data_IF_940342319662
#
_entry.id   IF_940342319662
#
_cell.length_a   1.000
_cell.length_b   1.000
_cell.length_c   1.000
_cell.angle_alpha   90.00
_cell.angle_beta   90.00
_cell.angle_gamma   90.00
#
_symmetry.space_group_name_H-M   'P 1'
#
loop_
_entity.id
_entity.type
_entity.pdbx_description
1 polymer ?
#
# COMPACT_ATOMS: atom_id res chain seq x y z
N UNK A 1 29.83 31.16 28.54
CA UNK A 1 29.03 29.56 28.89
C UNK A 1 27.50 29.66 29.38
N UNK A 2 26.45 29.62 28.67
CA UNK A 2 25.24 28.99 28.89
C UNK A 2 24.67 27.85 28.40
N UNK A 3 24.08 27.17 29.03
CA UNK A 3 23.11 25.83 29.10
C UNK A 3 22.29 26.00 27.79
N UNK A 4 22.36 24.73 26.56
CA UNK A 4 21.35 24.79 26.22
C UNK A 4 20.44 24.13 26.70
N UNK A 5 18.50 24.22 26.01
CA UNK A 5 18.02 23.55 26.25
C UNK A 5 17.95 22.30 25.40
N UNK A 6 17.54 21.05 25.64
CA UNK A 6 17.14 20.19 24.84
C UNK A 6 15.51 20.31 23.81
N UNK A 7 15.25 19.70 23.02
CA UNK A 7 13.93 20.11 22.68
C UNK A 7 13.19 18.78 22.90
N UNK A 8 12.25 19.36 23.39
CA UNK A 8 11.01 18.21 23.33
C UNK A 8 10.54 17.37 22.91
N UNK A 9 10.82 15.51 22.80
CA UNK A 9 9.91 14.86 21.92
C UNK A 9 8.39 14.98 21.63
N UNK A 10 7.70 14.66 20.70
CA UNK A 10 6.46 14.71 20.58
C UNK A 10 6.14 13.27 21.48
N UNK A 11 5.12 13.04 21.61
CA UNK A 11 4.56 12.23 22.23
C UNK A 11 3.64 10.77 21.30
N UNK A 12 4.02 10.09 21.28
CA UNK A 12 3.14 9.24 20.34
C UNK A 12 2.40 8.17 20.96
N UNK A 13 1.10 8.65 20.46
CA UNK A 13 -0.19 8.20 20.60
C UNK A 13 -0.46 7.34 19.44
N UNK A 14 -0.51 5.88 19.99
CA UNK A 14 -1.07 4.68 19.14
C UNK A 14 -2.83 5.12 18.24
N UNK A 15 -2.86 5.00 17.33
CA UNK A 15 -4.61 5.29 16.62
C UNK A 15 -5.12 3.62 17.12
N UNK A 16 -6.16 3.66 18.14
CA UNK A 16 -6.92 3.00 18.10
C UNK A 16 -7.97 2.75 17.19
N UNK A 17 -8.42 1.65 16.67
CA UNK A 17 -9.40 2.10 15.80
C UNK A 17 -10.76 1.38 16.74
N UNK A 18 -11.59 2.92 16.77
CA UNK A 18 -13.25 2.81 17.62
C UNK A 18 -14.24 2.95 16.81
N UNK A 19 -15.01 1.34 16.50
CA UNK A 19 -16.04 1.11 15.65
C UNK A 19 -17.11 1.30 16.97
N UNK A 20 -17.76 2.87 16.16
CA UNK A 20 -19.14 2.99 16.92
C UNK A 20 -20.03 2.30 16.29
N UNK A 21 -21.18 1.77 16.27
CA UNK A 21 -22.89 1.72 15.92
C UNK A 21 -23.75 2.47 16.34
N UNK A 22 -23.99 3.57 15.70
CA UNK A 22 -25.08 4.30 15.45
C UNK A 22 -26.54 3.80 15.50
N UNK A 23 -27.55 4.06 16.88
CA UNK A 23 -28.47 4.12 16.85
C UNK A 23 -29.67 5.39 16.62
N UNK A 24 -29.92 5.92 15.94
CA UNK A 24 -30.52 6.94 15.83
C UNK A 24 -32.06 6.70 16.93
N UNK A 25 -32.48 7.51 17.94
CA UNK A 25 -33.82 8.01 18.44
C UNK A 25 -33.86 9.57 18.41
N UNK A 26 -34.72 9.72 17.72
CA UNK A 26 -35.65 11.11 18.23
C UNK A 26 -35.96 11.15 19.85
N UNK A 27 -35.70 12.92 20.51
CA UNK A 27 -36.35 13.83 20.32
C UNK A 27 -36.52 14.53 21.74
N UNK A 28 -37.24 15.56 21.47
CA UNK A 28 -37.54 16.47 22.51
C UNK A 28 -37.11 16.87 23.92
N UNK A 29 -36.87 18.06 24.03
CA UNK A 29 -36.32 18.97 24.63
C UNK A 29 -36.66 18.82 26.16
N UNK A 30 -35.99 18.91 27.23
CA UNK A 30 -35.84 19.58 28.65
C UNK A 30 -34.74 20.02 29.06
N UNK A 31 -34.12 20.68 29.36
CA UNK A 31 -33.03 21.31 30.62
C UNK A 31 -32.69 20.46 31.74
N UNK A 32 -32.44 19.18 31.72
CA UNK A 32 -31.85 18.73 32.78
C UNK A 32 -30.59 18.98 32.77
N UNK A 33 -30.12 19.60 34.13
CA UNK A 33 -28.85 20.24 34.49
C UNK A 33 -28.22 18.62 34.42
N UNK A 34 -27.13 18.31 33.81
CA UNK A 34 -26.14 17.42 33.76
C UNK A 34 -25.57 17.21 35.13
N UNK A 35 -25.42 16.08 35.89
CA UNK A 35 -24.44 15.76 37.34
C UNK A 35 -23.37 16.06 36.60
N UNK A 36 -22.22 16.66 37.40
CA UNK A 36 -20.73 17.00 37.42
C UNK A 36 -20.01 15.49 36.86
N UNK A 37 -19.14 15.48 36.24
CA UNK A 37 -18.25 13.94 35.60
C UNK A 37 -18.01 13.69 36.86
N UNK A 38 -18.17 12.26 37.07
CA UNK A 38 -17.53 11.82 38.30
C UNK A 38 -15.90 11.90 38.37
N UNK A 39 -15.36 12.27 39.57
CA UNK A 39 -13.56 12.46 39.70
C UNK A 39 -13.04 11.08 39.07
N UNK A 40 -12.31 11.99 37.48
CA UNK A 40 -11.40 11.28 36.87
C UNK A 40 -10.48 10.00 37.80
N UNK A 41 -9.84 10.61 38.84
CA UNK A 41 -8.87 9.72 39.50
C UNK A 41 -9.88 8.43 40.41
N UNK A 42 -10.72 8.24 40.56
CA UNK A 42 -11.41 7.56 41.00
C UNK A 42 -11.92 6.41 40.14
N UNK A 43 -12.41 6.77 39.01
CA UNK A 43 -12.44 5.75 37.59
C UNK A 43 -11.36 4.85 37.34
N UNK A 44 -10.10 5.49 37.08
CA UNK A 44 -8.98 5.20 36.83
C UNK A 44 -8.88 4.06 37.87
N UNK A 45 -8.63 4.25 39.31
CA UNK A 45 -8.14 3.38 39.73
C UNK A 45 -9.05 1.98 39.77
N UNK A 46 -10.75 2.30 40.31
CA UNK A 46 -11.24 0.83 40.05
C UNK A 46 -11.44 0.37 38.65
N UNK A 47 -11.25 0.72 37.35
CA UNK A 47 -10.80 0.01 36.33
C UNK A 47 -9.56 -0.53 36.18
N UNK A 48 -8.54 -0.45 37.17
CA UNK A 48 -6.80 -1.01 37.02
C UNK A 48 -7.22 -1.98 38.65
N UNK A 49 -8.37 -1.80 39.27
CA UNK A 49 -8.86 -3.08 40.17
C UNK A 49 -8.96 -4.51 39.97
N UNK A 50 -9.77 -4.28 38.92
CA UNK A 50 -10.86 -5.59 38.15
C UNK A 50 -9.92 -6.39 37.84
N UNK A 51 -8.53 -5.86 37.10
CA UNK A 51 -7.27 -6.55 36.14
C UNK A 51 -5.85 -6.89 36.69
N UNK A 52 -5.69 -7.68 37.64
CA UNK A 52 -4.41 -8.80 37.97
C UNK A 52 -3.03 -8.51 36.84
N UNK A 53 -3.60 -8.35 35.19
CA UNK A 53 -3.39 -8.26 34.53
C UNK A 53 -2.00 -7.31 33.93
N UNK A 54 -0.75 -7.53 34.01
CA UNK A 54 0.37 -6.13 33.98
C UNK A 54 0.75 -6.38 32.69
N UNK A 55 0.38 -7.49 31.62
CA UNK A 55 1.37 -7.33 30.91
C UNK A 55 -0.57 -7.78 29.53
N UNK A 56 -0.42 -6.81 28.95
CA UNK A 56 -1.97 -6.17 27.69
C UNK A 56 -1.32 -6.96 26.88
N UNK A 57 -1.72 -7.21 25.67
CA UNK A 57 -1.57 -7.80 24.17
C UNK A 57 -0.50 -8.67 24.15
N UNK A 58 0.12 -9.87 24.12
CA UNK A 58 1.26 -10.46 23.68
C UNK A 58 0.99 -11.02 22.22
N UNK A 59 2.29 -10.25 21.31
CA UNK A 59 3.03 -10.23 20.11
C UNK A 59 3.69 -11.31 19.63
N UNK A 60 3.71 -13.16 19.20
CA UNK A 60 4.43 -14.05 19.16
C UNK A 60 5.02 -14.07 17.34
N UNK A 61 5.84 -13.34 16.90
CA UNK A 61 6.63 -14.01 15.67
C UNK A 61 6.71 -15.48 15.51
N UNK A 62 6.08 -16.42 15.02
CA UNK A 62 6.40 -17.54 14.80
C UNK A 62 7.04 -17.93 13.39
N UNK A 63 7.85 -18.94 13.77
CA UNK A 63 8.84 -18.93 12.55
C UNK A 63 8.22 -20.44 11.52
N UNK A 64 8.10 -20.04 10.34
CA UNK A 64 7.48 -21.19 9.50
C UNK A 64 8.52 -21.61 8.54
N UNK A 65 8.48 -23.57 7.93
CA UNK A 65 9.27 -23.17 6.76
C UNK A 65 9.18 -22.57 5.86
N UNK A 66 10.44 -22.55 4.42
CA UNK A 66 9.91 -21.91 3.20
C UNK A 66 8.69 -22.40 3.32
N UNK A 67 8.01 -21.04 2.52
CA UNK A 67 6.62 -21.52 1.61
C UNK A 67 7.02 -21.16 0.20
N UNK A 68 6.49 -22.32 -0.25
CA UNK A 68 6.48 -22.68 -1.80
C UNK A 68 5.18 -22.68 -3.07
N UNK A 69 5.12 -22.31 -3.74
CA UNK A 69 4.14 -22.20 -4.61
C UNK A 69 3.89 -23.96 -4.52
N UNK A 70 2.00 -24.21 -4.90
CA UNK A 70 1.56 -25.47 -4.32
C UNK A 70 1.62 -25.55 -2.91
N UNK A 71 1.90 -25.01 -1.78
CA UNK A 71 1.88 -25.58 -0.82
C UNK A 71 0.64 -25.44 0.13
N UNK A 72 0.07 -26.62 0.91
CA UNK A 72 -0.68 -26.15 2.00
C UNK A 72 -0.65 -25.33 3.14
N UNK A 73 -0.79 -24.35 2.79
CA UNK A 73 -0.06 -23.17 3.97
C UNK A 73 -1.19 -23.29 5.29
N UNK A 74 -2.38 -24.18 4.86
CA UNK A 74 -3.26 -24.58 5.96
C UNK A 74 -2.39 -25.02 6.88
N UNK A 75 -2.30 -26.01 6.72
CA UNK A 75 -1.46 -27.11 7.61
C UNK A 75 -0.21 -26.40 8.04
N UNK A 76 0.62 -25.84 7.31
CA UNK A 76 1.83 -25.40 7.48
C UNK A 76 1.98 -24.43 8.78
N UNK A 77 0.44 -23.35 8.33
CA UNK A 77 0.45 -22.38 9.67
C UNK A 77 -0.53 -22.87 10.78
N UNK A 78 -1.25 -23.86 10.99
CA UNK A 78 -1.68 -24.78 12.07
C UNK A 78 -0.73 -25.45 12.51
N UNK A 79 0.33 -26.28 11.88
CA UNK A 79 1.49 -27.13 12.49
C UNK A 79 2.45 -26.16 13.27
N UNK A 80 3.46 -24.87 12.28
CA UNK A 80 3.83 -23.91 12.94
C UNK A 80 3.40 -23.56 14.56
N UNK A 81 2.09 -23.14 14.31
CA UNK A 81 1.31 -22.35 15.62
C UNK A 81 1.68 -23.70 17.07
N UNK A 82 1.01 -24.54 16.35
CA UNK A 82 0.91 -25.53 17.31
C UNK A 82 2.66 -26.18 18.06
N UNK A 83 3.36 -26.41 17.11
CA UNK A 83 4.78 -26.82 17.43
C UNK A 83 5.45 -24.95 18.32
N UNK A 84 5.42 -24.17 17.88
CA UNK A 84 5.25 -23.19 18.72
C UNK A 84 5.07 -23.07 20.60
N UNK A 85 3.42 -23.43 20.26
CA UNK A 85 3.11 -23.52 21.32
C UNK A 85 3.33 -24.32 22.50
N UNK A 86 3.82 -26.08 21.76
CA UNK A 86 4.40 -26.47 22.33
C UNK A 86 6.01 -26.34 23.02
N UNK A 87 6.97 -25.61 21.77
CA UNK A 87 8.02 -25.92 22.54
C UNK A 87 8.42 -24.63 23.61
N UNK A 88 8.15 -23.69 23.55
CA UNK A 88 7.92 -22.20 24.05
C UNK A 88 6.80 -21.95 25.27
N UNK A 89 6.67 -23.50 25.74
CA UNK A 89 5.40 -23.32 26.70
C UNK A 89 4.36 -22.14 26.60
N UNK A 90 3.46 -22.29 26.02
CA UNK A 90 2.10 -20.93 26.02
C UNK A 90 1.27 -22.24 25.64
N UNK A 91 -0.02 -21.52 25.96
CA UNK A 91 -1.45 -21.75 25.33
C UNK A 91 -2.13 -21.23 24.41
N UNK A 92 -2.63 -21.91 23.58
CA UNK A 92 -3.81 -20.86 22.64
C UNK A 92 -5.48 -20.66 23.64
N UNK A 93 -5.43 -19.77 23.65
CA UNK A 93 -7.23 -19.55 24.15
C UNK A 93 -7.83 -19.04 22.75
N UNK A 94 -9.05 -19.41 23.34
CA UNK A 94 -10.58 -18.69 22.71
C UNK A 94 -10.18 -17.35 21.78
N UNK A 95 -10.49 -16.72 21.11
CA UNK A 95 -10.35 -15.39 19.94
C UNK A 95 -8.79 -14.57 20.63
N UNK A 96 -7.78 -15.75 20.53
CA UNK A 96 -6.36 -15.47 20.19
C UNK A 96 -6.22 -15.47 18.79
N UNK A 97 -5.76 -14.54 18.25
CA UNK A 97 -5.40 -13.51 16.64
C UNK A 97 -4.10 -14.58 15.94
N UNK A 98 -4.18 -15.29 14.82
CA UNK A 98 -2.90 -15.89 13.90
C UNK A 98 -3.34 -15.02 12.73
N UNK A 99 -2.40 -14.56 12.58
CA UNK A 99 -2.11 -13.57 11.28
C UNK A 99 -1.40 -13.78 10.57
N UNK A 100 -1.47 -14.03 9.16
CA UNK A 100 -0.97 -14.57 7.94
C UNK A 100 -0.72 -13.13 7.15
N UNK A 101 0.90 -13.27 6.61
CA UNK A 101 0.85 -12.03 5.74
C UNK A 101 0.48 -12.66 4.13
N UNK A 102 -0.50 -11.38 3.30
CA UNK A 102 -0.68 -11.46 2.31
C UNK A 102 0.19 -12.01 1.50
N UNK A 103 1.45 -11.62 1.65
CA UNK A 103 2.77 -12.08 1.15
C UNK A 103 2.93 -13.57 0.65
N UNK A 104 2.51 -14.47 2.06
CA UNK A 104 2.68 -15.70 1.85
C UNK A 104 1.48 -16.34 1.31
N UNK A 105 0.26 -15.84 1.56
CA UNK A 105 -0.62 -16.54 1.15
C UNK A 105 -0.52 -16.44 -0.91
N UNK A 106 -0.18 -15.21 -1.46
CA UNK A 106 0.25 -15.03 -2.78
C UNK A 106 1.13 -15.86 -3.13
N UNK A 107 2.20 -16.47 -2.43
CA UNK A 107 2.73 -16.95 -2.70
C UNK A 107 2.65 -18.57 -2.37
N UNK A 108 2.03 -19.18 -1.80
CA UNK A 108 1.27 -20.35 -1.51
C UNK A 108 0.48 -20.52 -3.06
N UNK A 109 0.18 -19.77 -3.74
CA UNK A 109 -0.77 -19.41 -4.62
C UNK A 109 -0.41 -19.33 -6.08
N UNK A 110 1.10 -19.16 -5.99
CA UNK A 110 1.74 -19.11 -7.32
C UNK A 110 1.35 -17.66 -8.07
N UNK A 111 0.51 -17.08 -7.25
CA UNK A 111 -0.21 -15.65 -7.76
C UNK A 111 1.23 -14.42 -8.60
N UNK A 112 1.65 -15.20 -9.20
CA UNK A 112 2.56 -13.97 -10.32
C UNK A 112 1.95 -13.40 -11.36
N UNK A 113 2.93 -11.83 -12.11
CA UNK A 113 2.59 -11.86 -13.13
C UNK A 113 4.33 -11.32 -13.66
N UNK A 114 4.31 -11.68 -15.09
CA UNK A 114 5.42 -11.55 -15.89
C UNK A 114 5.15 -9.94 -16.43
N UNK A 115 6.69 -9.23 -16.28
CA UNK A 115 6.81 -7.86 -17.24
C UNK A 115 5.60 -7.94 -18.24
N UNK A 116 6.05 -9.29 -19.64
CA UNK A 116 5.16 -9.37 -20.95
C UNK A 116 3.61 -9.69 -20.06
N UNK A 117 3.43 -10.48 -19.57
CA UNK A 117 1.66 -10.74 -19.46
C UNK A 117 1.29 -9.18 -18.49
N UNK A 118 1.68 -8.02 -18.22
CA UNK A 118 1.54 -6.89 -17.79
C UNK A 118 1.28 -6.39 -19.20
N UNK A 119 2.30 -6.37 -20.02
CA UNK A 119 2.16 -5.34 -21.37
C UNK A 119 0.70 -6.16 -22.08
N UNK A 120 1.06 -7.44 -22.08
CA UNK A 120 0.18 -7.43 -22.88
C UNK A 120 -1.35 -7.30 -22.63
N UNK A 121 -1.55 -6.71 -21.27
CA UNK A 121 -2.94 -6.72 -20.97
C UNK A 121 -2.87 -5.38 -20.75
N UNK A 122 -2.21 -4.83 -20.52
CA UNK A 122 -2.26 -3.22 -21.06
C UNK A 122 -2.38 -2.95 -22.17
N UNK A 123 -1.94 -3.59 -23.51
CA UNK A 123 -2.07 -3.27 -24.86
C UNK A 123 -3.54 -3.37 -25.34
N UNK A 124 -3.80 -4.49 -24.26
CA UNK A 124 -5.59 -5.10 -25.26
C UNK A 124 -6.05 -4.18 -24.44
N UNK A 125 -6.07 -3.41 -23.23
CA UNK A 125 -7.07 -2.46 -22.42
C UNK A 125 -6.75 -1.54 -23.02
N UNK A 126 -5.46 -0.55 -23.03
CA UNK A 126 -5.40 1.05 -23.25
C UNK A 126 -4.86 1.21 -24.76
N UNK A 127 -5.29 -0.16 -25.75
CA UNK A 127 -4.73 -0.10 -27.17
C UNK A 127 -3.23 0.17 -27.37
N UNK A 128 -2.03 0.27 -26.93
CA UNK A 128 -0.76 -0.05 -27.26
C UNK A 128 -0.43 1.49 -27.81
N UNK A 129 -0.87 2.43 -27.85
CA UNK A 129 0.01 3.83 -28.33
C UNK A 129 0.39 4.52 -27.44
N UNK A 130 0.23 5.98 -27.60
CA UNK A 130 0.47 6.76 -26.47
C UNK A 130 -0.53 7.04 -24.80
N UNK A 131 -0.33 6.54 -23.88
CA UNK A 131 -0.19 6.22 -22.97
C UNK A 131 -0.07 6.99 -21.75
N UNK A 132 -1.28 8.06 -20.88
CA UNK A 132 -0.92 8.94 -20.06
C UNK A 132 -1.01 8.21 -18.41
N UNK A 133 0.35 8.12 -18.12
CA UNK A 133 0.59 7.15 -16.63
C UNK A 133 0.60 8.04 -15.71
N UNK A 134 -0.47 8.73 -14.29
CA UNK A 134 -0.27 9.58 -13.74
C UNK A 134 -0.34 9.09 -12.06
N UNK A 135 0.53 10.06 -11.54
CA UNK A 135 0.66 9.83 -10.41
C UNK A 135 1.38 8.52 -9.51
N UNK A 136 2.44 7.96 -10.08
CA UNK A 136 3.00 7.35 -9.66
C UNK A 136 3.25 6.89 -8.35
N UNK A 137 3.19 6.51 -7.38
CA UNK A 137 4.47 5.87 -6.09
C UNK A 137 5.98 5.82 -6.62
N UNK A 138 6.88 6.78 -5.90
CA UNK A 138 8.39 6.65 -6.25
C UNK A 138 9.15 5.63 -5.68
N UNK A 139 8.90 4.58 -6.29
CA UNK A 139 9.22 3.23 -5.92
C UNK A 139 10.04 2.04 -6.54
N UNK A 140 11.16 1.41 -6.07
CA UNK A 140 11.67 0.55 -6.60
C UNK A 140 11.41 -0.86 -6.82
N UNK A 141 10.74 -1.27 -5.76
CA UNK A 141 10.31 -2.20 -5.24
C UNK A 141 8.92 -2.64 -5.68
N UNK A 142 8.56 -1.56 -5.98
CA UNK A 142 6.63 -1.72 -6.06
C UNK A 142 5.99 -1.42 -7.45
N UNK A 143 6.32 -0.04 -7.64
CA UNK A 143 5.91 0.36 -9.22
C UNK A 143 7.42 0.65 -10.50
N UNK A 144 8.31 0.30 -10.16
CA UNK A 144 9.30 0.43 -11.34
C UNK A 144 8.87 -1.09 -12.05
N UNK A 145 9.12 -1.89 -11.66
CA UNK A 145 8.46 -3.35 -12.32
C UNK A 145 7.18 -3.08 -13.02
N UNK A 146 6.27 -2.77 -12.44
CA UNK A 146 5.09 -2.57 -12.92
C UNK A 146 5.01 -1.12 -14.62
N UNK A 147 5.37 0.00 -14.43
CA UNK A 147 6.14 0.57 -14.95
C UNK A 147 6.64 -0.18 -16.08
N UNK A 148 8.06 -0.75 -16.21
CA UNK A 148 8.40 -1.79 -17.28
C UNK A 148 7.68 -2.24 -17.92
N UNK A 149 6.55 -2.88 -17.26
CA UNK A 149 5.10 -3.91 -18.27
C UNK A 149 4.32 -3.06 -18.61
N UNK A 150 3.94 -1.77 -18.80
CA UNK A 150 3.27 -0.80 -18.63
C UNK A 150 3.90 -0.10 -20.00
N UNK A 151 4.70 0.35 -20.01
CA UNK A 151 5.73 0.57 -21.04
C UNK A 151 6.02 -0.27 -22.20
N UNK A 152 6.16 -1.78 -21.97
CA UNK A 152 6.66 -2.70 -23.15
C UNK A 152 4.90 -2.98 -23.81
N UNK A 153 4.22 -2.24 -22.80
CA UNK A 153 2.40 -2.76 -23.73
C UNK A 153 2.19 -1.33 -24.33
N UNK A 154 3.03 0.15 -24.73
CA UNK A 154 2.51 0.86 -25.14
C UNK A 154 3.65 1.22 -26.14
N UNK A 155 2.97 2.36 -27.26
CA UNK A 155 4.32 2.88 -28.00
C UNK A 155 5.10 4.19 -27.23
N UNK A 156 4.13 4.58 -26.70
CA UNK A 156 4.78 6.24 -25.72
C UNK A 156 3.93 5.67 -24.35
N UNK A 157 5.15 6.14 -23.45
CA UNK A 157 4.32 6.76 -22.42
C UNK A 157 4.27 8.33 -21.80
N UNK A 158 3.17 9.04 -21.67
CA UNK A 158 3.22 10.54 -20.76
C UNK A 158 3.30 10.65 -19.26
N UNK A 159 4.59 10.18 -18.86
CA UNK A 159 4.61 9.99 -17.20
C UNK A 159 4.31 11.75 -16.73
N UNK A 160 3.11 10.94 -15.66
CA UNK A 160 2.84 12.64 -15.24
C UNK A 160 3.35 12.65 -13.72
N UNK A 161 3.81 13.20 -13.35
CA UNK A 161 4.75 13.23 -11.54
C UNK A 161 3.97 14.04 -10.56
N UNK A 162 3.21 13.45 -9.43
CA UNK A 162 3.12 14.80 -8.88
C UNK A 162 4.31 15.09 -7.73
N UNK A 163 4.15 16.60 -7.69
CA UNK A 163 4.94 17.54 -6.63
C UNK A 163 4.74 18.78 -5.95
N UNK A 164 5.08 18.60 -4.48
CA UNK A 164 7.29 18.32 -4.43
C UNK A 164 6.79 16.83 -4.29
N UNK A 165 6.12 16.29 -3.96
CA UNK A 165 6.29 14.50 -3.40
C UNK A 165 5.05 13.68 -3.94
N UNK A 166 5.52 12.68 -4.06
CA UNK A 166 4.10 11.66 -4.47
C UNK A 166 3.25 11.53 -3.16
N UNK A 167 1.88 10.88 -3.24
CA UNK A 167 0.69 10.50 -2.00
C UNK A 167 1.34 10.03 -1.16
N UNK A 168 2.23 9.38 -1.16
CA UNK A 168 3.01 8.84 0.57
C UNK A 168 4.25 9.59 0.58
N UNK A 169 4.53 10.60 0.10
CA UNK A 169 5.37 11.62 1.00
C UNK A 169 6.55 11.47 0.18
N UNK A 170 7.16 10.43 -0.95
CA UNK A 170 8.07 10.48 -1.38
C UNK A 170 8.87 11.75 -2.25
N UNK A 171 9.79 12.22 -1.46
CA UNK A 171 9.47 13.78 -2.38
C UNK A 171 10.43 13.60 -3.73
N UNK A 172 9.98 14.56 -4.29
CA UNK A 172 11.20 15.03 -5.80
C UNK A 172 11.88 16.77 -5.63
N UNK A 173 10.96 17.45 -4.91
CA UNK A 173 11.70 18.55 -4.37
C UNK A 173 11.16 18.91 -3.06
N UNK A 174 12.14 19.80 -2.55
CA UNK A 174 11.37 20.48 -1.13
C UNK A 174 10.25 21.63 -1.52
N UNK A 175 9.56 21.95 -0.56
CA UNK A 175 8.79 22.71 -0.33
C UNK A 175 10.16 24.38 0.04
N UNK A 176 10.87 24.20 0.26
CA UNK A 176 11.72 25.56 0.12
C UNK A 176 11.94 25.74 -1.21
N UNK A 177 12.85 24.61 -1.98
CA UNK A 177 12.79 24.76 -3.54
C UNK A 177 11.64 25.66 -4.41
N UNK A 178 10.48 24.68 -4.11
CA UNK A 178 8.91 25.37 -4.75
C UNK A 178 8.89 26.70 -4.43
N UNK A 179 9.20 26.88 -3.04
CA UNK A 179 8.97 28.38 -2.68
C UNK A 179 9.97 29.27 -3.51
N UNK A 180 11.10 28.87 -3.10
CA UNK A 180 12.23 29.49 -3.94
C UNK A 180 12.52 29.79 -5.43
N UNK A 181 11.80 28.99 -5.97
CA UNK A 181 11.07 29.05 -7.61
C UNK A 181 10.29 29.99 -8.04
N UNK A 182 9.01 30.24 -6.97
CA UNK A 182 7.82 31.36 -7.22
C UNK A 182 6.81 30.02 -7.85
N UNK A 183 7.06 28.85 -7.85
CA UNK A 183 5.78 27.45 -8.32
C UNK A 183 4.97 27.22 -7.63
N UNK A 184 3.13 27.43 -7.98
CA UNK A 184 2.44 27.23 -7.24
C UNK A 184 2.34 25.46 -7.93
N UNK A 185 2.42 24.82 -6.67
CA UNK A 185 2.58 22.87 -7.36
C UNK A 185 0.88 22.54 -7.62
N UNK A 186 -0.73 23.53 -7.18
CA UNK A 186 -1.77 23.42 -7.11
C UNK A 186 -1.98 23.52 -8.62
N UNK A 187 -1.23 24.79 -9.62
CA UNK A 187 -1.89 25.29 -11.07
C UNK A 187 -0.68 24.88 -11.68
N UNK A 188 0.63 24.95 -11.52
CA UNK A 188 1.49 24.98 -12.72
C UNK A 188 2.05 23.77 -12.95
N UNK A 189 1.92 23.44 -14.24
CA UNK A 189 2.72 22.35 -14.82
C UNK A 189 4.01 22.60 -15.49
N UNK A 190 5.21 21.80 -14.90
CA UNK A 190 6.05 21.95 -15.57
C UNK A 190 6.54 20.38 -16.58
N UNK A 191 7.51 20.71 -17.37
CA UNK A 191 7.44 20.45 -18.33
C UNK A 191 8.75 19.48 -17.66
N UNK A 192 9.66 18.34 -18.51
CA UNK A 192 10.71 17.65 -17.86
C UNK A 192 12.43 18.72 -17.50
N UNK A 193 12.25 19.61 -19.27
CA UNK A 193 13.07 20.50 -19.07
C UNK A 193 13.21 21.52 -18.24
N UNK A 194 11.88 22.28 -18.22
CA UNK A 194 11.47 23.50 -17.05
C UNK A 194 11.65 22.89 -15.30
N UNK A 195 11.48 21.77 -15.27
CA UNK A 195 12.00 21.02 -14.14
C UNK A 195 13.12 21.24 -14.08
N UNK A 196 14.00 20.20 -14.58
CA UNK A 196 15.47 20.15 -14.76
C UNK A 196 15.98 21.94 -14.49
N UNK A 197 15.48 23.05 -15.28
CA UNK A 197 15.79 24.50 -15.19
C UNK A 197 15.86 24.87 -14.07
N UNK A 198 14.68 24.63 -13.06
CA UNK A 198 13.92 24.78 -11.69
C UNK A 198 15.43 24.59 -10.42
N UNK A 199 15.39 22.86 -10.64
CA UNK A 199 15.31 22.17 -10.01
C UNK A 199 16.99 21.37 -9.93
N UNK A 200 17.48 20.85 -10.79
CA UNK A 200 18.38 20.14 -11.17
C UNK A 200 17.85 18.95 -11.25
N UNK A 201 19.06 17.93 -10.49
CA UNK A 201 18.99 16.56 -10.29
C UNK A 201 18.72 16.61 -8.88
N UNK A 202 17.58 15.76 -8.11
CA UNK A 202 16.95 15.28 -6.70
C UNK A 202 17.19 14.05 -6.79
N UNK A 203 18.30 13.56 -5.94
CA UNK A 203 18.33 12.25 -5.86
C UNK A 203 17.26 11.99 -4.41
N UNK A 204 16.63 11.13 -4.32
CA UNK A 204 15.65 10.86 -3.19
C UNK A 204 17.20 10.62 -1.83
N UNK A 205 16.90 11.34 -0.71
CA UNK A 205 17.62 11.53 0.48
C UNK A 205 18.42 10.28 0.47
N UNK A 206 17.41 9.40 0.97
CA UNK A 206 18.12 7.72 1.71
C UNK A 206 18.18 6.52 0.41
N UNK A 207 17.79 6.95 -0.83
CA UNK A 207 18.14 5.60 -1.72
C UNK A 207 19.42 6.52 -2.61
N UNK A 208 19.56 7.72 -3.13
CA UNK A 208 20.43 8.68 -3.76
C UNK A 208 19.86 7.93 -5.14
N UNK A 209 18.44 7.59 -5.13
CA UNK A 209 17.90 7.48 -6.88
C UNK A 209 17.35 8.88 -7.37
N UNK A 210 17.57 9.37 -8.48
CA UNK A 210 16.96 10.42 -9.12
C UNK A 210 15.47 9.35 -9.79
N UNK A 211 14.53 9.61 -9.07
CA UNK A 211 13.58 8.81 -9.80
C UNK A 211 12.60 9.40 -11.34
N UNK A 212 13.23 10.67 -11.37
CA UNK A 212 12.71 11.16 -12.77
C UNK A 212 13.90 10.88 -14.17
N UNK A 213 14.95 10.55 -13.63
CA UNK A 213 15.92 10.26 -14.74
C UNK A 213 15.47 8.39 -14.68
N UNK A 214 15.46 7.80 -13.26
CA UNK A 214 15.25 6.18 -13.23
C UNK A 214 14.50 5.65 -14.33
N UNK A 215 12.78 6.56 -13.96
CA UNK A 215 11.77 6.07 -14.33
C UNK A 215 11.82 6.19 -16.06
N UNK A 216 12.03 7.30 -16.20
CA UNK A 216 12.50 7.78 -17.59
C UNK A 216 13.23 6.54 -18.39
N UNK A 217 14.47 6.31 -17.71
CA UNK A 217 15.35 5.18 -18.39
C UNK A 217 14.58 4.02 -18.40
N UNK A 218 14.02 3.66 -17.77
CA UNK A 218 13.03 2.18 -17.23
C UNK A 218 12.15 2.08 -18.68
N UNK A 219 11.24 3.40 -19.08
CA UNK A 219 10.61 3.36 -19.68
C UNK A 219 11.24 3.26 -21.39
N UNK A 220 12.38 4.01 -21.83
CA UNK A 220 13.12 3.86 -22.79
C UNK A 220 13.63 2.76 -23.01
N UNK A 221 14.13 1.90 -21.85
CA UNK A 221 14.57 0.23 -22.19
C UNK A 221 13.65 -0.33 -22.03
N UNK A 222 12.17 -0.12 -21.85
CA UNK A 222 11.76 -0.88 -22.35
C UNK A 222 10.73 -0.93 -23.63
N UNK A 223 11.70 0.03 -24.49
CA UNK A 223 11.49 0.01 -25.67
C UNK A 223 9.91 1.21 -26.26
N UNK A 224 9.28 2.20 -25.27
CA UNK A 224 8.73 3.20 -25.35
C UNK A 224 9.24 4.23 -25.28
N UNK A 225 8.46 5.38 -26.40
CA UNK A 225 9.35 6.50 -25.92
C UNK A 225 8.81 7.14 -24.69
N UNK A 226 9.36 7.87 -24.75
CA UNK A 226 8.87 9.18 -23.09
C UNK A 226 8.54 10.16 -23.03
N UNK A 227 7.58 10.79 -22.28
CA UNK A 227 7.54 12.29 -22.30
C UNK A 227 7.09 12.39 -20.28
N UNK A 228 7.91 13.75 -20.08
CA UNK A 228 7.39 13.33 -18.46
C UNK A 228 7.27 14.95 -18.40
N UNK A 229 6.16 15.00 -17.61
CA UNK A 229 5.47 16.31 -17.01
C UNK A 229 4.85 15.92 -15.32
N UNK A 230 5.58 16.91 -14.78
CA UNK A 230 5.00 17.41 -13.37
C UNK A 230 3.61 18.14 -13.25
N UNK A 231 3.06 17.85 -12.68
CA UNK A 231 1.43 18.47 -12.61
C UNK A 231 1.17 17.83 -10.90
N UNK A 232 -0.19 18.79 -10.62
CA UNK A 232 -0.97 17.78 -9.54
C UNK A 232 -2.41 18.10 -9.93
N UNK A 233 -2.74 18.22 -10.95
CA UNK A 233 -4.29 18.57 -11.52
C UNK A 233 -4.24 17.11 -12.62
N UNK A 234 -5.21 16.08 -12.29
CA UNK A 234 -5.12 15.13 -12.89
C UNK A 234 -5.52 15.35 -14.48
N UNK A 235 -6.46 16.76 -15.20
CA UNK A 235 -6.46 17.46 -16.15
C UNK A 235 -5.72 17.40 -17.09
N UNK A 236 -4.51 17.90 -16.63
CA UNK A 236 -3.40 18.13 -17.26
C UNK A 236 -2.59 17.12 -18.49
N UNK A 237 -3.01 16.04 -18.09
CA UNK A 237 -2.73 15.03 -18.68
C UNK A 237 -3.66 14.71 -20.35
N UNK A 238 -4.61 15.45 -20.15
CA UNK A 238 -5.48 15.79 -21.48
C UNK A 238 -4.91 16.56 -21.90
N UNK A 239 -3.31 17.33 -22.28
CA UNK A 239 -3.04 18.03 -22.89
C UNK A 239 -2.27 16.93 -23.95
N UNK A 240 -1.77 15.89 -23.67
CA UNK A 240 -0.91 14.80 -24.34
C UNK A 240 -1.41 13.57 -24.70
N UNK A 241 -2.79 13.19 -24.25
CA UNK A 241 -3.30 11.99 -24.35
C UNK A 241 -4.75 11.85 -23.67
N UNK A 242 -5.74 10.99 -24.47
CA UNK A 242 -6.86 11.12 -23.43
C UNK A 242 -7.24 9.77 -23.23
N UNK A 243 -6.07 8.85 -23.76
CA UNK A 243 -5.94 7.44 -22.94
C UNK A 243 -4.90 7.11 -21.79
N UNK A 244 -5.72 7.15 -20.89
CA UNK A 244 -4.79 7.41 -19.33
C UNK A 244 -4.58 6.02 -18.14
N UNK A 245 -3.74 5.82 -17.98
CA UNK A 245 -3.85 5.02 -16.54
C UNK A 245 -3.24 5.94 -15.00
N UNK A 246 -4.29 5.56 -14.40
CA UNK A 246 -4.24 6.07 -13.26
C UNK A 246 -3.52 5.14 -12.19
N UNK A 247 -2.07 5.74 -11.47
CA UNK A 247 -1.76 4.83 -10.71
C UNK A 247 -1.44 5.32 -8.90
N UNK A 248 -2.01 6.33 -8.85
CA UNK A 248 -2.25 6.38 -7.60
C UNK A 248 -3.03 5.62 -6.61
N UNK A 249 -3.14 5.05 -5.37
CA UNK A 249 -3.35 4.37 -4.66
C UNK A 249 -4.51 4.99 -3.82
N UNK A 250 -4.84 5.88 -3.05
CA UNK A 250 -5.79 6.60 -2.07
C UNK A 250 -6.42 7.41 -3.29
N UNK A 251 -6.32 7.64 -3.73
CA UNK A 251 -7.19 9.23 -4.70
C UNK A 251 -7.55 8.63 -6.21
N UNK A 252 -6.96 7.43 -6.63
CA UNK A 252 -7.98 6.67 -7.88
C UNK A 252 -8.77 6.87 -7.77
N UNK A 253 -10.48 6.66 -7.38
CA UNK A 253 -11.11 7.02 -7.42
C UNK A 253 -11.58 8.38 -7.75
N UNK A 254 -11.13 9.06 -6.97
CA UNK A 254 -11.49 10.54 -7.69
C UNK A 254 -10.81 11.05 -8.72
N UNK A 255 -9.48 10.45 -8.80
CA UNK A 255 -8.63 11.02 -10.05
C UNK A 255 -9.47 10.66 -11.40
N UNK A 256 -9.75 9.29 -11.29
CA UNK A 256 -10.57 8.54 -12.90
C UNK A 256 -11.64 9.70 -13.03
N UNK A 257 -12.37 10.18 -12.17
CA UNK A 257 -13.86 10.92 -11.98
C UNK A 257 -13.59 11.59 -12.37
N UNK A 258 -12.08 12.78 -12.01
CA UNK A 258 -12.15 13.61 -12.42
C UNK A 258 -11.90 13.45 -14.21
N UNK A 259 -10.85 12.92 -14.63
CA UNK A 259 -10.62 12.46 -15.94
C UNK A 259 -11.65 12.25 -17.09
N UNK A 260 -12.72 11.79 -16.61
CA UNK A 260 -14.07 10.90 -17.10
C UNK A 260 -14.78 12.35 -17.21
N UNK A 261 -14.91 13.00 -16.21
CA UNK A 261 -15.44 13.87 -16.26
C UNK A 261 -15.21 15.29 -17.50
N UNK A 262 -13.90 15.19 -17.27
CA UNK A 262 -12.98 15.96 -18.29
C UNK A 262 -12.94 15.38 -19.54
N UNK A 263 -13.33 14.37 -19.61
CA UNK A 263 -13.55 14.01 -21.58
C UNK A 263 -12.46 13.42 -21.55
N UNK A 264 -11.23 12.34 -20.98
CA UNK A 264 -10.51 11.92 -21.11
C UNK A 264 -11.64 10.49 -22.24
N UNK A 265 -10.67 9.53 -23.04
CA UNK A 265 -11.86 9.17 -24.08
C UNK A 265 -11.66 7.36 -23.09
N UNK A 266 -10.72 6.96 -22.48
CA UNK A 266 -10.78 6.07 -22.14
C UNK A 266 -9.46 5.98 -20.42
N UNK A 267 -10.14 5.93 -19.42
CA UNK A 267 -9.57 5.73 -17.89
C UNK A 267 -9.28 4.76 -16.97
N UNK A 268 -8.13 4.14 -17.24
CA UNK A 268 -7.93 2.71 -16.03
C UNK A 268 -7.20 3.35 -15.08
N UNK A 269 -6.97 2.13 -13.87
CA UNK A 269 -6.18 2.39 -12.95
C UNK A 269 -5.43 0.83 -13.09
N UNK A 270 -4.27 0.85 -11.75
CA UNK A 270 -3.57 -0.02 -11.62
C UNK A 270 -4.67 -1.31 -11.25
N UNK A 271 -6.08 -0.86 -10.75
CA UNK A 271 -6.53 -1.89 -10.32
C UNK A 271 -7.68 -2.31 -11.36
N UNK A 272 -7.49 -1.82 -12.68
CA UNK A 272 -7.75 -2.69 -13.90
C UNK A 272 -6.97 -3.52 -14.56
N UNK A 273 -5.95 -3.57 -13.98
CA UNK A 273 -4.64 -4.45 -14.96
C UNK A 273 -4.81 -5.64 -14.03
N UNK A 274 -4.64 -6.97 -15.03
CA UNK A 274 -4.52 -8.23 -14.41
C UNK A 274 -6.11 -8.49 -13.89
N UNK A 275 -6.79 -7.82 -13.70
CA UNK A 275 -8.23 -8.40 -13.06
C UNK A 275 -8.75 -9.66 -13.42
N UNK A 276 -8.35 -10.74 -14.86
CA UNK A 276 -8.12 -11.57 -15.35
C UNK A 276 -7.32 -12.27 -15.48
N UNK A 277 -6.56 -14.14 -15.39
CA UNK A 277 -5.77 -14.22 -16.05
C UNK A 277 -5.52 -13.88 -17.26
N UNK A 278 -4.00 -13.40 -17.54
CA UNK A 278 -3.58 -13.05 -19.44
C UNK A 278 -2.07 -14.12 -19.20
N UNK A 279 -2.45 -14.76 -20.02
CA UNK A 279 -1.10 -15.80 -20.56
C UNK A 279 -0.79 -16.30 -19.74
N UNK A 280 -1.90 -17.26 -18.50
CA UNK A 280 -1.70 -18.32 -17.44
C UNK A 280 -0.99 -17.20 -16.99
N UNK A 281 -1.11 -15.77 -16.75
CA UNK A 281 -0.65 -15.44 -15.33
C UNK A 281 -1.46 -15.53 -14.36
N UNK A 282 -0.69 -14.95 -13.09
CA UNK A 282 -2.14 -14.71 -11.44
C UNK A 282 -2.83 -13.43 -11.97
N UNK A 283 -3.90 -12.93 -11.66
CA UNK A 283 -4.49 -12.01 -11.02
C UNK A 283 -5.29 -12.03 -10.04
N UNK A 284 -5.62 -10.30 -9.76
CA UNK A 284 -6.65 -10.40 -8.25
C UNK A 284 -7.87 -9.47 -9.32
N UNK A 285 -8.98 -10.04 -8.89
CA UNK A 285 -9.84 -9.60 -9.28
C UNK A 285 -10.00 -8.27 -9.38
N UNK A 286 -10.22 -7.54 -8.23
CA UNK A 286 -10.89 -6.78 -7.25
C UNK A 286 -9.57 -5.38 -7.46
N UNK A 287 -7.97 -5.72 -7.02
CA UNK A 287 -7.02 -4.72 -7.08
C UNK A 287 -5.97 -5.08 -8.06
N UNK A 288 -6.27 -6.32 -9.01
CA UNK A 288 -5.08 -6.46 -10.11
C UNK A 288 -3.46 -6.07 -10.26
N UNK A 289 -3.37 -4.76 -10.44
CA UNK A 289 -1.97 -4.47 -10.16
C UNK A 289 -1.36 -3.58 -9.05
N UNK A 290 -2.80 -3.51 -8.22
CA UNK A 290 -2.43 -2.14 -7.20
C UNK A 290 -2.07 -3.51 -6.13
N UNK A 291 -1.40 -2.67 -5.37
CA UNK A 291 -0.61 -3.58 -4.00
C UNK A 291 0.35 -4.65 -4.67
N UNK A 292 0.69 -4.16 -5.75
CA UNK A 292 1.65 -5.74 -6.51
C UNK A 292 3.14 -5.43 -5.87
N UNK A 293 3.99 -6.44 -5.87
CA UNK A 293 5.40 -5.98 -5.44
C UNK A 293 5.91 -7.14 -5.94
N UNK A 294 7.28 -6.38 -6.16
CA UNK A 294 8.46 -7.00 -7.32
C UNK A 294 8.94 -7.95 -6.02
N UNK A 295 8.80 -9.91 -7.27
CA UNK A 295 9.16 -10.81 -6.90
C UNK A 295 10.62 -11.26 -7.46
N UNK A 296 10.76 -10.91 -8.43
CA UNK A 296 12.17 -11.16 -9.23
C UNK A 296 12.21 -9.57 -10.21
N UNK A 297 13.28 -10.00 -10.64
CA UNK A 297 13.70 -8.89 -12.00
C UNK A 297 12.59 -8.92 -13.05
N UNK A 298 11.85 -9.53 -13.79
CA UNK A 298 10.75 -9.77 -14.53
C UNK A 298 9.74 -10.05 -13.94
N UNK A 299 9.28 -10.56 -12.35
CA UNK A 299 7.93 -10.72 -12.02
C UNK A 299 7.07 -10.06 -10.66
N UNK A 300 6.64 -9.84 -10.83
CA UNK A 300 5.75 -9.20 -9.88
C UNK A 300 4.94 -10.15 -9.08
N UNK A 301 4.33 -10.17 -7.72
CA UNK A 301 3.82 -10.56 -7.05
C UNK A 301 2.51 -9.83 -6.72
N UNK A 302 1.31 -10.62 -7.26
CA UNK A 302 -0.04 -9.81 -6.68
C UNK A 302 -0.72 -10.62 -5.58
N UNK A 303 -1.54 -9.11 -4.93
CA UNK A 303 -2.09 -9.61 -3.94
C UNK A 303 -2.89 -10.74 -3.88
N UNK A 304 -3.01 -11.89 -2.82
CA UNK A 304 -3.47 -13.48 -2.98
C UNK A 304 -4.85 -13.00 -3.27
N UNK A 305 -5.77 -14.41 -3.64
CA UNK A 305 -6.95 -14.31 -3.98
C UNK A 305 -7.97 -15.47 -3.08
N UNK A 306 -8.90 -15.12 -2.45
CA UNK A 306 -10.08 -16.05 -2.00
C UNK A 306 -9.17 -16.68 -0.51
N UNK A 307 -8.82 -15.33 0.01
CA UNK A 307 -8.21 -15.48 1.28
C UNK A 307 -9.52 -16.11 2.63
N UNK A 308 -10.62 -16.38 2.42
CA UNK A 308 -11.67 -16.52 3.56
C UNK A 308 -11.25 -18.53 3.26
N UNK A 309 -11.47 -19.25 2.50
CA UNK A 309 -11.46 -20.44 2.73
C UNK A 309 -10.20 -21.00 3.45
N UNK A 310 -9.00 -19.96 3.38
CA UNK A 310 -7.54 -20.44 4.23
C UNK A 310 -7.86 -20.09 5.26
N UNK A 311 -9.00 -18.94 5.40
CA UNK A 311 -8.91 -18.25 6.72
C UNK A 311 -9.49 -19.87 8.05
N UNK A 312 -10.53 -19.72 7.28
CA UNK A 312 -11.86 -21.26 7.72
C UNK A 312 -11.28 -22.10 7.57
N UNK A 313 -10.03 -22.75 7.24
CA UNK A 313 -9.44 -24.14 7.34
C UNK A 313 -7.97 -23.95 8.44
N UNK A 314 -7.64 -23.06 8.18
CA UNK A 314 -6.78 -22.92 9.79
C UNK A 314 -7.38 -22.57 10.44
N UNK A 315 -8.85 -21.70 10.76
CA UNK A 315 -9.51 -21.85 12.34
C UNK A 315 -9.95 -23.56 12.46
N UNK A 316 -10.41 -23.82 11.55
CA UNK A 316 -10.81 -25.53 11.78
C UNK A 316 -9.97 -26.46 12.48
N UNK A 317 -8.38 -26.57 11.65
CA UNK A 317 -7.56 -27.31 11.75
C UNK A 317 -6.82 -27.18 13.64
N UNK A 318 -6.69 -25.54 13.56
CA UNK A 318 -6.80 -25.18 15.46
C UNK A 318 -8.13 -25.95 16.54
N UNK A 319 -8.96 -25.62 15.92
CA UNK A 319 -9.86 -26.18 16.43
C UNK A 319 -10.15 -27.31 17.06
N UNK A 320 -9.80 -28.51 15.92
CA UNK A 320 -9.56 -29.68 15.77
C UNK A 320 -8.49 -30.40 16.88
N UNK A 321 -7.51 -29.42 16.85
CA UNK A 321 -6.47 -29.79 17.43
C UNK A 321 -6.27 -29.23 19.10
N UNK A 322 -7.03 -28.12 19.17
CA UNK A 322 -6.67 -27.60 20.46
C UNK A 322 -8.33 -27.67 21.43
N UNK A 323 -9.28 -27.71 20.72
CA UNK A 323 -10.36 -27.45 20.56
C UNK A 323 -10.99 -25.87 21.28
N UNK A 324 -9.84 -24.95 20.81
CA UNK A 324 -9.83 -23.45 20.80
C UNK A 324 -10.61 -22.81 19.78
N UNK A 325 -11.36 -21.80 20.24
CA UNK A 325 -11.91 -21.08 18.66
C UNK A 325 -10.78 -19.65 18.49
N UNK A 326 -10.05 -19.80 17.77
CA UNK A 326 -9.01 -18.26 17.43
C UNK A 326 -9.53 -18.17 16.55
N UNK A 327 -9.33 -16.50 16.12
CA UNK A 327 -9.88 -15.48 14.88
C UNK A 327 -8.12 -15.69 14.17
N UNK A 328 -9.03 -15.67 12.61
CA UNK A 328 -7.67 -15.97 11.74
C UNK A 328 -7.49 -14.45 10.93
N UNK A 329 -7.15 -14.21 10.62
CA UNK A 329 -6.50 -13.37 9.43
C UNK A 329 -5.59 -13.20 8.67
N UNK A 330 -5.81 -13.11 7.08
CA UNK A 330 -4.71 -12.62 6.67
C UNK A 330 -4.29 -11.07 5.97
N UNK A 331 -3.07 -10.43 6.61
CA UNK A 331 -3.20 -8.94 6.54
C UNK A 331 -2.06 -8.61 5.48
N UNK A 332 -2.32 -7.52 5.03
CA UNK A 332 -0.91 -7.27 3.52
C UNK A 332 -0.31 -5.67 4.59
N UNK A 333 0.45 -5.75 5.21
CA UNK A 333 1.28 -5.17 5.14
C UNK A 333 2.78 -5.68 5.78
N UNK A 334 3.99 -5.14 5.08
CA UNK A 334 5.30 -5.57 5.70
C UNK A 334 6.31 -4.23 5.57
N UNK A 335 6.65 -4.23 7.53
CA UNK A 335 7.85 -3.42 7.67
C UNK A 335 8.43 -4.13 6.76
N UNK A 336 9.59 -3.64 6.17
CA UNK A 336 10.90 -4.26 5.81
C UNK A 336 11.86 -2.89 6.00
N UNK A 337 12.94 -3.84 5.89
CA UNK A 337 14.43 -2.93 6.56
C UNK A 337 15.32 -2.73 5.34
N UNK A 338 14.90 -0.96 5.15
CA UNK A 338 15.56 -0.66 3.42
C UNK A 338 17.05 -1.24 3.47
N UNK A 339 17.62 -1.62 2.58
CA UNK A 339 19.02 -2.36 2.99
C UNK A 339 20.04 -1.52 3.04
N UNK A 340 20.14 -0.33 2.35
CA UNK A 340 21.05 0.69 2.56
C UNK A 340 20.73 2.03 3.56
N UNK A 341 19.46 2.23 3.54
CA UNK A 341 19.22 3.50 4.41
C UNK A 341 18.89 3.03 6.05
N UNK A 342 18.78 1.52 6.16
CA UNK A 342 18.48 1.02 7.47
C UNK A 342 17.32 2.01 8.19
N UNK A 343 16.22 2.24 7.53
CA UNK A 343 15.12 2.66 7.90
C UNK A 343 13.75 1.73 7.55
N UNK A 344 13.08 1.07 8.42
CA UNK A 344 11.94 0.63 8.49
C UNK A 344 10.79 1.24 6.97
N UNK A 345 10.77 0.80 6.00
CA UNK A 345 9.76 0.93 5.41
C UNK A 345 8.16 0.48 5.60
N UNK A 346 7.30 1.25 6.27
CA UNK A 346 5.44 0.51 6.12
C UNK A 346 4.43 0.69 4.86
N UNK A 347 4.16 -0.17 4.31
CA UNK A 347 3.32 -0.74 2.91
C UNK A 347 2.16 -0.03 3.99
N UNK A 348 0.78 0.24 2.95
CA UNK A 348 -0.19 0.58 3.72
C UNK A 348 -1.03 -0.42 4.07
N UNK A 349 -1.90 -0.84 5.16
CA UNK A 349 -2.32 -2.11 5.57
C UNK A 349 -3.61 -2.59 4.55
N UNK A 350 -3.24 -3.92 4.31
CA UNK A 350 -4.47 -4.29 3.26
C UNK A 350 -5.10 -6.00 4.00
N UNK A 351 -6.46 -5.83 5.09
CA UNK A 351 -6.80 -6.84 5.21
C UNK A 351 -7.75 -7.30 5.22
N UNK A 352 -7.72 -8.59 4.52
CA UNK A 352 -8.77 -9.26 4.00
C UNK A 352 -9.10 -10.26 5.25
N UNK A 353 -10.44 -9.86 5.53
CA UNK A 353 -11.25 -11.15 6.75
C UNK A 353 -11.49 -12.72 6.12
#
# INVERSE_FOLDING_TARGET
GIPGKSPLRPDYVPAGLLLARGKKSDRQGSQMRLPAPPDDKQERTHRMEHSNRRVGTTSRGIRCPIIREGDDLAAIVAESVLEAARAENFSLHDRDVIAVTESVVARAQGNYASVDEIAADVRAKLGGDTVGVLFPILSRNRFAICLRGIAKGCRKVVLMLSYPSDEVGNQLVTWDQIDTAGINPYSDVLTLERYRELFGSNPHEFTGVDYVSYYGDLIRDAGADVEIVFANQPRAILHYTDTVLTCDIHTRTRTKRILRDAGARLVCGLDDILTSPVNGSGYNEQYGLLGSNKATEDKIKLFPRECRPLVLDIQSRILQATGKHVEVMVYGDGAFKHPKGKLWELADPVVSP
#
